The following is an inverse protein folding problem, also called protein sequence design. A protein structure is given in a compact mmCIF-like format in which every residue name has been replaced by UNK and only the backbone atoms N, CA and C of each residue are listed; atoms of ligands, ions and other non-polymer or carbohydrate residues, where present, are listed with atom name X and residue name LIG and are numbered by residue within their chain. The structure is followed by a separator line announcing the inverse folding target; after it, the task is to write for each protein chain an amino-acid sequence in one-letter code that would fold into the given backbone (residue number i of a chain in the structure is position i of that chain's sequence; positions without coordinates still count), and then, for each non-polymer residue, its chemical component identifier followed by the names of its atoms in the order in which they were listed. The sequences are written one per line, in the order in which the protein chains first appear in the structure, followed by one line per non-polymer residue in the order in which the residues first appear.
data_IF_067138874880
#
_entry.id   IF_067138874880
#
_cell.length_a   1.000
_cell.length_b   1.000
_cell.length_c   1.000
_cell.angle_alpha   90.00
_cell.angle_beta   90.00
_cell.angle_gamma   90.00
#
_symmetry.space_group_name_H-M   'P 1'
#
loop_
_entity.id
_entity.type
_entity.pdbx_description
1 polymer ?
#
# COMPACT_ATOMS: atom_id res chain seq x y z
N UNK A 1 8.39 1.84 -25.80
CA UNK A 1 7.94 1.79 -24.28
C UNK A 1 9.59 1.30 -23.97
N UNK A 2 9.88 2.29 -22.95
CA UNK A 2 11.40 1.95 -22.54
C UNK A 2 11.51 1.39 -21.51
N UNK A 3 12.36 0.27 -21.76
CA UNK A 3 12.63 -1.08 -20.90
C UNK A 3 13.46 -0.99 -19.42
N UNK A 4 13.98 0.28 -19.12
CA UNK A 4 14.20 0.87 -18.21
C UNK A 4 13.57 1.64 -17.32
N UNK A 5 12.50 2.10 -17.82
CA UNK A 5 11.32 2.62 -16.86
C UNK A 5 10.50 1.24 -15.99
N UNK A 6 10.30 0.97 -17.06
CA UNK A 6 9.33 -0.76 -16.27
C UNK A 6 10.32 -1.25 -14.84
N UNK A 7 11.64 -1.14 -15.40
CA UNK A 7 12.76 -1.86 -14.44
C UNK A 7 12.85 -1.16 -13.07
N UNK A 8 12.73 -0.18 -13.70
CA UNK A 8 13.16 0.79 -12.65
C UNK A 8 11.58 0.92 -11.36
N UNK A 9 10.34 0.79 -11.83
CA UNK A 9 9.04 0.98 -11.62
C UNK A 9 9.03 -0.77 -10.83
N UNK A 10 9.44 -1.62 -11.31
CA UNK A 10 9.30 -2.90 -10.65
C UNK A 10 11.11 -3.12 -9.56
N UNK A 11 11.56 -1.98 -9.69
CA UNK A 11 13.08 -2.62 -8.54
C UNK A 11 12.42 -1.81 -7.55
N UNK A 12 11.80 -0.42 -7.56
CA UNK A 12 11.68 0.36 -6.36
C UNK A 12 10.78 -0.45 -5.24
N UNK A 13 9.79 -0.65 -6.19
CA UNK A 13 8.97 -1.32 -5.21
C UNK A 13 9.22 -2.39 -4.10
N UNK A 14 10.84 -2.95 -4.75
CA UNK A 14 11.09 -4.44 -4.12
C UNK A 14 12.08 -4.14 -2.89
N UNK A 15 12.35 -3.06 -3.01
CA UNK A 15 13.47 -2.34 -1.53
C UNK A 15 13.21 -2.65 -0.23
N UNK A 16 11.33 -2.36 -0.06
CA UNK A 16 11.34 -2.44 1.37
C UNK A 16 10.47 -3.35 1.74
N UNK A 17 9.81 -4.32 1.18
CA UNK A 17 8.63 -5.19 1.46
C UNK A 17 9.78 -6.72 1.88
N UNK A 18 8.92 -7.44 2.38
CA UNK A 18 9.30 -9.17 2.32
C UNK A 18 9.86 -9.96 1.34
N UNK A 19 10.86 -10.39 1.79
CA UNK A 19 11.61 -11.23 -0.02
C UNK A 19 10.70 -11.87 -0.27
N UNK A 20 10.09 -12.86 0.26
CA UNK A 20 8.49 -13.27 -0.02
C UNK A 20 7.70 -12.57 -0.76
N UNK A 21 7.10 -11.43 -0.41
CA UNK A 21 5.91 -10.52 -1.44
C UNK A 21 6.30 -10.10 -2.05
N UNK A 22 7.87 -9.86 -2.18
CA UNK A 22 8.28 -8.98 -3.60
C UNK A 22 8.22 -9.74 -4.59
N UNK A 23 9.02 -10.99 -5.24
CA UNK A 23 9.38 -11.60 -5.52
C UNK A 23 7.49 -12.25 -6.34
N UNK A 24 7.04 -12.79 -5.49
CA UNK A 24 5.46 -12.81 -5.60
C UNK A 24 4.71 -12.11 -6.38
N UNK A 25 4.36 -10.82 -6.03
CA UNK A 25 3.66 -9.43 -6.06
C UNK A 25 4.12 -9.41 -7.66
N UNK A 26 5.62 -9.07 -7.82
CA UNK A 26 6.46 -9.01 -8.95
C UNK A 26 5.81 -9.81 -10.30
N UNK A 27 6.41 -11.22 -9.88
CA UNK A 27 6.37 -12.15 -11.36
C UNK A 27 4.22 -12.03 -11.34
N UNK A 28 3.78 -11.72 -10.26
CA UNK A 28 2.42 -12.06 -10.45
C UNK A 28 1.73 -10.65 -11.32
N UNK A 29 2.54 -9.73 -11.30
CA UNK A 29 1.84 -8.39 -12.22
C UNK A 29 2.44 -8.53 -13.02
N UNK A 30 3.95 -9.16 -13.61
CA UNK A 30 4.54 -8.93 -14.51
C UNK A 30 3.53 -10.02 -15.64
N UNK A 31 2.85 -10.98 -15.49
CA UNK A 31 2.78 -11.77 -15.68
C UNK A 31 1.04 -11.66 -16.38
N UNK A 32 0.54 -10.24 -15.13
CA UNK A 32 -0.81 -10.49 -15.52
C UNK A 32 -0.82 -9.54 -16.67
N UNK A 33 0.42 -8.31 -16.49
CA UNK A 33 0.50 -7.65 -17.90
C UNK A 33 1.05 -8.28 -19.24
N UNK A 34 1.55 -9.24 -19.07
CA UNK A 34 1.61 -10.46 -20.49
C UNK A 34 0.65 -10.58 -20.77
N UNK A 35 -0.13 -11.57 -19.72
CA UNK A 35 -1.65 -11.80 -20.31
C UNK A 35 -2.79 -10.86 -21.11
N UNK A 36 -2.42 -9.75 -20.55
CA UNK A 36 -3.63 -8.31 -20.59
C UNK A 36 -3.31 -7.76 -21.88
N UNK A 37 -2.05 -7.96 -22.44
CA UNK A 37 -1.42 -7.78 -24.14
C UNK A 37 -1.70 -8.80 -25.12
N UNK A 38 -1.56 -9.82 -24.65
CA UNK A 38 -2.02 -11.19 -25.99
C UNK A 38 -3.05 -11.20 -25.70
N UNK A 39 -4.15 -10.95 -24.87
CA UNK A 39 -5.64 -10.36 -24.46
C UNK A 39 -6.51 -9.99 -25.40
N UNK A 40 -5.34 -8.52 -25.19
CA UNK A 40 -6.11 -7.27 -26.32
C UNK A 40 -5.62 -7.05 -27.45
N UNK A 41 -4.83 -7.90 -27.98
CA UNK A 41 -4.35 -7.69 -29.32
C UNK A 41 -5.16 -9.18 -29.93
N UNK A 42 -5.70 -10.38 -29.57
CA UNK A 42 -5.79 -11.44 -30.27
C UNK A 42 -6.45 -11.70 -30.30
N UNK A 43 -7.62 -11.55 -28.63
CA UNK A 43 -9.15 -11.84 -28.66
C UNK A 43 -10.15 -10.68 -28.19
N UNK A 44 -9.81 -9.97 -28.09
CA UNK A 44 -10.61 -8.39 -28.31
C UNK A 44 -10.65 -7.52 -29.33
N UNK A 45 -9.53 -7.53 -30.11
CA UNK A 45 -9.25 -6.91 -31.30
C UNK A 45 -10.30 -6.82 -32.12
N UNK A 46 -11.42 -7.59 -32.43
CA UNK A 46 -12.10 -7.57 -33.31
C UNK A 46 -13.49 -7.67 -32.71
N UNK A 47 -13.93 -7.46 -31.76
CA UNK A 47 -14.88 -7.67 -30.81
C UNK A 47 -16.34 -7.48 -31.29
N UNK A 48 -16.30 -6.15 -31.79
CA UNK A 48 -17.27 -5.55 -32.51
C UNK A 48 -17.54 -5.76 -34.12
N UNK A 49 -16.68 -6.76 -34.74
CA UNK A 49 -16.76 -7.14 -36.23
C UNK A 49 -17.09 -8.84 -35.90
N UNK A 50 -16.88 -9.23 -34.76
CA UNK A 50 -17.37 -10.90 -35.01
C UNK A 50 -18.30 -11.00 -34.16
N UNK A 51 -19.40 -9.79 -33.79
CA UNK A 51 -20.34 -9.81 -33.09
C UNK A 51 -21.63 -9.96 -34.38
N UNK A 52 -22.83 -10.85 -34.20
CA UNK A 52 -23.59 -11.04 -35.83
C UNK A 52 -24.47 -11.24 -35.34
N UNK A 53 -25.60 -10.49 -35.62
CA UNK A 53 -26.90 -10.44 -35.51
C UNK A 53 -27.69 -11.29 -36.40
N UNK A 54 -28.64 -11.61 -36.42
CA UNK A 54 -29.38 -12.47 -36.96
C UNK A 54 -30.49 -11.61 -37.64
N UNK A 55 -30.60 -10.57 -38.20
CA UNK A 55 -30.79 -9.11 -38.73
C UNK A 55 -29.94 -8.57 -40.09
N UNK A 56 -31.02 -8.31 -41.08
CA UNK A 56 -30.40 -7.47 -42.17
C UNK A 56 -30.84 -6.04 -41.84
N UNK A 57 -31.30 -5.32 -40.93
CA UNK A 57 -31.14 -4.09 -40.83
C UNK A 57 -30.69 -3.49 -39.86
N UNK A 58 -29.95 -2.21 -40.88
CA UNK A 58 -28.79 -1.83 -40.11
C UNK A 58 -29.02 -1.13 -39.07
N UNK A 59 -27.22 -0.91 -38.49
CA UNK A 59 -27.40 -0.29 -37.04
C UNK A 59 -27.91 -0.93 -36.02
N UNK A 60 -28.72 -2.06 -36.10
CA UNK A 60 -29.46 -3.17 -35.48
C UNK A 60 -27.95 -3.78 -34.31
N UNK A 61 -27.06 -4.11 -35.09
CA UNK A 61 -25.60 -5.04 -34.25
C UNK A 61 -24.94 -3.96 -33.84
N UNK A 62 -25.02 -2.41 -34.27
CA UNK A 62 -24.32 -1.73 -33.55
C UNK A 62 -24.73 -1.39 -32.14
N UNK A 63 -26.28 -1.00 -31.89
CA UNK A 63 -26.93 -0.29 -30.60
C UNK A 63 -26.57 -1.81 -29.83
N UNK A 64 -27.26 -3.03 -30.13
CA UNK A 64 -26.65 -4.19 -29.52
C UNK A 64 -25.53 -4.39 -29.13
N UNK A 65 -24.55 -4.28 -29.64
CA UNK A 65 -23.39 -4.48 -29.14
C UNK A 65 -23.32 -3.45 -27.93
N UNK A 66 -23.95 -2.05 -27.99
CA UNK A 66 -23.43 -0.81 -27.19
C UNK A 66 -24.00 -1.67 -25.56
N UNK A 67 -25.17 -2.01 -26.00
CA UNK A 67 -25.79 -2.28 -24.68
C UNK A 67 -25.59 -3.55 -24.21
N UNK A 68 -24.86 -4.68 -24.66
CA UNK A 68 -24.67 -5.78 -24.05
C UNK A 68 -22.85 -5.54 -23.49
N UNK A 69 -22.05 -4.80 -24.10
CA UNK A 69 -21.07 -4.47 -23.92
C UNK A 69 -20.41 -3.26 -23.16
N UNK A 70 -21.41 -2.24 -22.39
CA UNK A 70 -21.39 -0.38 -22.60
C UNK A 70 -20.06 0.05 -21.97
N UNK A 71 -19.32 -1.42 -21.34
CA UNK A 71 -17.92 -1.34 -21.16
C UNK A 71 -17.03 -2.41 -21.42
N UNK A 72 -16.38 -2.69 -22.41
CA UNK A 72 -15.37 -3.58 -22.60
C UNK A 72 -14.25 -4.29 -22.03
N UNK A 73 -14.05 -5.23 -21.38
CA UNK A 73 -13.76 -6.52 -20.29
C UNK A 73 -12.32 -5.65 -20.24
N UNK A 74 -11.70 -5.80 -21.12
CA UNK A 74 -10.43 -5.36 -21.39
C UNK A 74 -9.64 -3.85 -20.96
N UNK A 75 -10.64 -2.83 -21.56
CA UNK A 75 -10.97 -1.46 -21.10
C UNK A 75 -10.90 -1.69 -19.65
N UNK A 76 -11.68 -2.08 -18.61
CA UNK A 76 -11.80 -2.42 -16.91
C UNK A 76 -10.48 -3.22 -17.03
N UNK A 77 -9.96 -3.88 -17.05
CA UNK A 77 -9.15 -4.39 -17.06
C UNK A 77 -7.47 -4.04 -16.93
N UNK A 78 -7.43 -2.77 -18.42
CA UNK A 78 -6.54 -1.42 -18.50
C UNK A 78 -6.31 -0.71 -17.59
N UNK A 79 -7.47 -0.32 -16.63
CA UNK A 79 -7.88 1.16 -15.89
C UNK A 79 -7.57 0.01 -14.77
N UNK A 80 -7.88 -1.00 -14.03
CA UNK A 80 -7.68 -1.84 -13.00
C UNK A 80 -5.64 -1.50 -12.87
N UNK A 81 -4.87 -2.14 -14.21
CA UNK A 81 -3.55 -2.34 -14.29
C UNK A 81 -2.86 -0.62 -13.87
N UNK A 82 -3.62 -0.06 -14.34
CA UNK A 82 -3.30 2.16 -14.33
C UNK A 82 -2.82 2.14 -12.88
N UNK A 83 -4.82 1.72 -12.39
CA UNK A 83 -5.18 2.21 -10.71
C UNK A 83 -4.30 1.66 -9.76
N UNK A 84 -3.93 0.09 -9.82
CA UNK A 84 -2.90 -0.45 -9.18
C UNK A 84 -1.45 -0.32 -9.29
N UNK A 85 -1.08 0.10 -9.99
CA UNK A 85 0.65 0.64 -10.22
C UNK A 85 0.79 2.27 -9.95
N UNK A 86 -0.58 2.70 -9.58
CA UNK A 86 -0.51 4.49 -9.14
C UNK A 86 0.08 4.44 -7.42
N UNK A 87 -0.59 3.75 -6.66
CA UNK A 87 0.07 3.42 -5.37
C UNK A 87 1.73 3.18 -5.40
N UNK A 88 2.25 2.13 -6.40
CA UNK A 88 3.10 1.36 -6.06
C UNK A 88 4.49 2.63 -6.77
N UNK A 89 3.97 3.38 -7.64
CA UNK A 89 4.47 4.73 -8.57
C UNK A 89 5.10 5.84 -7.21
N UNK A 90 4.16 5.96 -6.69
CA UNK A 90 3.82 7.34 -5.79
C UNK A 90 4.99 6.85 -4.39
N UNK A 91 5.00 5.15 -4.18
CA UNK A 91 5.79 4.55 -2.86
C UNK A 91 7.52 4.69 -3.24
N UNK A 92 7.61 4.62 -4.65
CA UNK A 92 9.08 4.50 -5.43
C UNK A 92 9.52 6.08 -5.41
N UNK A 93 8.81 6.99 -5.91
CA UNK A 93 8.79 8.94 -6.07
C UNK A 93 8.94 8.87 -4.74
N UNK A 94 7.89 8.49 -3.00
CA UNK A 94 8.51 9.24 -1.86
C UNK A 94 9.74 8.58 -1.64
N UNK A 95 9.94 7.66 -1.91
CA UNK A 95 11.84 6.82 -1.39
C UNK A 95 12.37 7.67 -2.47
N UNK A 96 12.82 7.65 -3.23
CA UNK A 96 13.70 8.42 -4.20
C UNK A 96 13.85 9.90 -4.01
N UNK A 97 12.51 10.62 -4.07
CA UNK A 97 12.85 12.20 -3.09
C UNK A 97 13.06 12.00 -1.54
N UNK A 98 13.00 11.63 -1.05
CA UNK A 98 13.88 11.01 0.05
C UNK A 98 15.13 11.20 -0.08
N UNK A 99 15.34 10.56 -0.71
CA UNK A 99 16.87 10.30 -0.95
C UNK A 99 17.76 10.99 -1.60
N UNK A 100 16.85 11.82 -2.44
CA UNK A 100 17.48 13.04 -3.30
C UNK A 100 17.41 14.09 -1.99
N UNK A 101 16.70 14.22 -0.97
CA UNK A 101 16.66 15.05 0.01
C UNK A 101 17.89 15.00 0.90
N UNK A 102 18.07 13.59 1.15
CA UNK A 102 19.48 13.56 2.20
C UNK A 102 20.59 13.43 1.81
N UNK A 103 21.05 13.52 0.33
CA UNK A 103 21.62 13.85 -0.29
C UNK A 103 22.23 15.55 -0.64
N UNK A 104 21.27 16.52 -0.41
CA UNK A 104 21.48 17.67 -0.70
C UNK A 104 21.79 18.03 0.82
N UNK A 105 21.05 17.45 1.86
CA UNK A 105 21.08 17.49 2.99
C UNK A 105 23.11 17.43 3.91
N UNK A 106 23.17 16.34 2.84
CA UNK A 106 24.38 15.75 3.55
C UNK A 106 25.66 16.98 2.59
N UNK A 107 25.01 17.39 1.32
CA UNK A 107 25.88 18.16 0.89
C UNK A 107 26.39 19.65 1.75
N UNK A 108 25.04 19.81 2.34
CA UNK A 108 25.18 21.21 2.77
C UNK A 108 26.05 21.36 4.61
N UNK A 109 25.74 20.00 5.13
CA UNK A 109 26.19 19.85 6.54
C UNK A 109 27.30 19.20 6.87
N UNK A 110 27.94 18.48 5.53
CA UNK A 110 28.63 17.72 5.84
C UNK A 110 28.69 16.12 5.60
N UNK A 111 29.72 15.53 5.06
CA UNK A 111 29.07 13.62 5.16
C UNK A 111 28.71 13.59 6.31
N UNK A 112 28.88 13.35 7.71
CA UNK A 112 28.35 12.94 8.86
C UNK A 112 27.20 13.04 9.04
N UNK A 113 26.26 14.11 8.39
CA UNK A 113 25.14 15.28 9.08
C UNK A 113 23.78 13.99 8.19
N UNK A 114 22.94 14.04 8.68
CA UNK A 114 22.08 12.90 8.68
C UNK A 114 20.50 13.37 8.52
N UNK A 115 19.69 13.87 7.99
CA UNK A 115 18.40 14.01 8.40
C UNK A 115 17.22 13.33 8.49
N UNK A 116 17.51 12.06 8.01
CA UNK A 116 16.31 10.57 9.19
C UNK A 116 17.62 9.90 9.68
N UNK A 117 16.76 9.68 10.80
CA UNK A 117 17.52 8.95 12.11
C UNK A 117 17.14 7.53 10.96
N UNK A 118 18.05 6.66 10.85
CA UNK A 118 18.16 5.16 10.60
C UNK A 118 17.59 5.48 9.34
N UNK A 119 17.53 5.40 8.16
CA UNK A 119 17.29 4.80 7.03
C UNK A 119 16.93 3.47 6.63
N UNK A 120 17.38 2.84 7.18
CA UNK A 120 17.71 0.97 7.34
C UNK A 120 15.94 0.38 7.14
N UNK A 121 15.70 1.52 8.99
CA UNK A 121 14.65 0.53 9.63
C UNK A 121 13.32 1.01 9.17
N UNK A 122 12.27 0.61 8.81
CA UNK A 122 10.53 1.14 8.84
C UNK A 122 10.27 1.57 9.82
N UNK A 123 10.64 3.02 10.13
CA UNK A 123 10.88 3.84 11.35
C UNK A 123 9.92 5.48 10.34
N UNK A 124 8.65 5.54 11.55
CA UNK A 124 7.96 7.08 11.28
C UNK A 124 6.91 6.86 9.58
N UNK A 125 7.84 8.12 9.04
CA UNK A 125 6.78 8.11 8.28
C UNK A 125 6.74 7.49 6.94
N UNK A 126 7.86 6.84 6.57
CA UNK A 126 7.90 5.97 5.55
C UNK A 126 7.18 4.82 5.32
N UNK A 127 6.85 4.27 6.57
CA UNK A 127 6.58 3.11 6.74
C UNK A 127 4.60 3.53 6.52
N UNK A 128 3.91 4.41 7.35
CA UNK A 128 3.19 4.83 6.84
C UNK A 128 2.23 5.11 5.64
N UNK A 129 3.19 5.87 4.82
CA UNK A 129 2.82 6.16 3.29
C UNK A 129 3.01 4.64 2.67
N UNK A 130 3.83 3.74 3.58
CA UNK A 130 4.03 2.37 2.80
C UNK A 130 2.36 1.37 2.97
N UNK A 131 2.50 1.17 4.03
CA UNK A 131 0.56 0.74 4.68
C UNK A 131 -0.23 1.48 3.86
N UNK A 132 -0.72 2.95 3.92
CA UNK A 132 -1.61 3.36 3.11
C UNK A 132 -1.42 2.83 1.86
N UNK A 133 0.07 2.72 1.02
CA UNK A 133 -0.34 2.30 -0.39
C UNK A 133 -0.86 0.77 -0.75
N UNK A 134 -0.20 0.26 0.49
CA UNK A 134 -1.21 -1.41 0.31
C UNK A 134 -2.10 -1.49 0.85
N UNK A 135 -3.20 -0.43 1.54
CA UNK A 135 -3.94 -0.48 1.75
C UNK A 135 -5.39 -0.01 0.57
N UNK A 136 -4.76 1.30 -0.05
CA UNK A 136 -5.13 1.40 -1.34
C UNK A 136 -5.26 0.64 -2.21
N UNK A 137 -3.62 0.12 -2.62
CA UNK A 137 -3.74 -1.14 -4.01
C UNK A 137 -4.99 -2.38 -3.68
N UNK A 138 -5.13 -2.61 -2.37
CA UNK A 138 -5.73 -3.88 -1.69
C UNK A 138 -7.53 -3.29 -2.02
N UNK A 139 -7.52 -2.17 -1.86
CA UNK A 139 -9.05 -1.39 -2.05
C UNK A 139 -9.42 -1.36 -3.52
N UNK A 140 -8.23 -0.96 -4.32
CA UNK A 140 -8.51 -0.64 -5.83
C UNK A 140 -8.55 -1.92 -6.67
N UNK A 141 -8.35 -2.91 -6.07
CA UNK A 141 -8.51 -4.34 -6.88
C UNK A 141 -9.64 -4.99 -6.60
N UNK A 142 -9.99 -4.98 -5.10
CA UNK A 142 -11.28 -5.04 -4.70
C UNK A 142 -12.58 -4.78 -5.20
N UNK A 143 -12.38 -3.41 -5.39
CA UNK A 143 -13.26 -2.66 -6.11
C UNK A 143 -13.51 -2.71 -7.40
N UNK A 144 -12.77 -3.01 -8.54
CA UNK A 144 -12.44 -3.56 -9.69
C UNK A 144 -12.97 -4.94 -10.19
N UNK A 145 -12.35 -6.03 -9.10
CA UNK A 145 -13.31 -6.93 -9.14
C UNK A 145 -14.53 -6.97 -8.78
N UNK A 146 -14.91 -6.28 -8.18
CA UNK A 146 -16.75 -6.25 -7.59
C UNK A 146 -17.22 -5.30 -8.67
N UNK A 147 -16.63 -4.40 -8.78
CA UNK A 147 -17.61 -3.75 -10.52
C UNK A 147 -17.35 -4.67 -11.46
N UNK A 148 -16.25 -5.54 -11.89
CA UNK A 148 -16.52 -6.44 -13.40
C UNK A 148 -17.65 -7.69 -12.51
N UNK A 149 -17.69 -7.93 -11.54
CA UNK A 149 -18.91 -8.82 -10.83
C UNK A 149 -19.95 -8.59 -11.18
N UNK A 150 -20.16 -7.31 -10.58
CA UNK A 150 -21.25 -6.56 -11.09
C UNK A 150 -21.95 -6.08 -12.42
N UNK A 151 -21.27 -5.75 -13.15
CA UNK A 151 -21.49 -5.48 -14.76
C UNK A 151 -21.66 -6.76 -15.55
N UNK A 152 -20.98 -7.99 -15.32
CA UNK A 152 -20.70 -9.10 -16.53
C UNK A 152 -21.45 -10.25 -15.09
N UNK A 153 -22.57 -9.84 -14.50
CA UNK A 153 -23.11 -11.21 -13.73
C UNK A 153 -22.50 -12.49 -13.49
N UNK A 154 -21.50 -12.34 -12.68
CA UNK A 154 -20.45 -13.84 -12.37
C UNK A 154 -19.39 -13.90 -13.46
N UNK A 155 -18.88 -13.04 -14.06
CA UNK A 155 -17.76 -13.44 -15.41
C UNK A 155 -18.69 -13.97 -16.66
N UNK A 156 -19.63 -14.54 -16.21
CA UNK A 156 -20.00 -15.58 -17.32
C UNK A 156 -20.50 -14.91 -18.19
N UNK A 157 -19.55 -15.25 -19.61
CA UNK A 157 -19.94 -14.35 -21.16
C UNK A 157 -21.09 -15.77 -22.00
N UNK A 158 -22.21 -15.74 -21.90
CA UNK A 158 -23.13 -16.45 -22.62
C UNK A 158 -22.41 -16.22 -24.26
N UNK A 159 -22.96 -17.93 -25.20
CA UNK A 159 -22.67 -17.49 -26.87
C UNK A 159 -23.66 -16.58 -27.09
N UNK A 160 -25.01 -16.69 -26.70
CA UNK A 160 -26.04 -15.82 -27.79
C UNK A 160 -26.86 -14.96 -26.62
N UNK A 161 -27.20 -13.42 -26.83
CA UNK A 161 -27.56 -12.52 -25.90
C UNK A 161 -29.13 -12.26 -27.66
N UNK A 162 -30.12 -12.19 -26.76
CA UNK A 162 -31.45 -11.52 -26.59
C UNK A 162 -31.90 -9.96 -26.87
N UNK A 163 -31.80 -9.47 -27.82
CA UNK A 163 -31.12 -7.71 -27.86
C UNK A 163 -32.86 -7.74 -28.48
N UNK A 164 -33.41 -6.34 -27.59
CA UNK A 164 -34.73 -6.33 -28.75
C UNK A 164 -34.51 -4.74 -28.29
N UNK A 165 -33.40 -4.00 -28.57
CA UNK A 165 -33.84 -2.61 -28.67
C UNK A 165 -33.44 -1.58 -30.29
N UNK A 166 -34.26 -0.64 -30.23
CA UNK A 166 -34.30 0.08 -31.51
C UNK A 166 -32.89 0.45 -31.43
N UNK A 167 -32.74 0.14 -33.36
CA UNK A 167 -33.67 0.27 -34.53
C UNK A 167 -34.34 -1.27 -34.35
N UNK A 168 -33.97 -1.89 -33.39
CA UNK A 168 -34.64 -3.94 -34.31
C UNK A 168 -35.35 -3.71 -33.73
N UNK A 169 -36.56 -4.09 -35.25
CA UNK A 169 -37.84 -3.99 -35.33
C UNK A 169 -38.83 -5.50 -34.37
N UNK A 170 -37.79 -6.51 -33.67
CA UNK A 170 -38.45 -7.51 -32.92
C UNK A 170 -37.34 -7.71 -31.69
N UNK A 171 -37.15 -8.76 -31.06
CA UNK A 171 -36.21 -9.70 -30.26
C UNK A 171 -35.43 -10.26 -31.46
N UNK A 172 -33.90 -9.94 -31.82
CA UNK A 172 -33.01 -10.88 -32.33
C UNK A 172 -31.95 -11.28 -31.64
N UNK A 173 -31.70 -12.59 -31.91
CA UNK A 173 -30.60 -13.31 -31.94
C UNK A 173 -29.13 -12.61 -32.17
N UNK A 174 -28.61 -12.53 -31.20
CA UNK A 174 -26.78 -12.05 -31.40
C UNK A 174 -26.15 -12.89 -31.12
N UNK A 175 -24.95 -12.87 -31.66
CA UNK A 175 -23.83 -14.33 -31.57
C UNK A 175 -22.19 -13.24 -30.86
N UNK A 176 -22.03 -13.66 -29.64
CA UNK A 176 -20.80 -13.06 -29.36
C UNK A 176 -19.48 -13.77 -30.34
N UNK A 177 -18.48 -13.38 -30.45
CA UNK A 177 -17.62 -14.12 -31.27
C UNK A 177 -16.70 -14.36 -29.87
N UNK A 178 -15.81 -15.75 -29.98
CA UNK A 178 -15.11 -16.46 -29.18
C UNK A 178 -15.26 -16.39 -27.51
N UNK A 179 -16.69 -16.63 -27.25
CA UNK A 179 -17.25 -16.44 -26.16
C UNK A 179 -16.28 -17.65 -25.12
N UNK A 180 -15.74 -18.51 -25.12
CA UNK A 180 -15.32 -19.53 -24.52
C UNK A 180 -13.30 -18.82 -24.31
N UNK A 181 -12.85 -18.14 -25.22
CA UNK A 181 -11.40 -17.61 -25.21
C UNK A 181 -11.42 -16.91 -24.23
N UNK A 182 -12.61 -15.94 -24.70
CA UNK A 182 -12.79 -14.16 -23.52
C UNK A 182 -13.32 -14.74 -21.94
N UNK A 183 -13.62 -16.19 -22.15
CA UNK A 183 -14.29 -16.65 -20.63
C UNK A 183 -12.99 -17.15 -20.12
N UNK A 184 -11.80 -17.76 -20.55
CA UNK A 184 -10.70 -18.61 -19.67
C UNK A 184 -9.66 -17.08 -20.00
N UNK A 185 -9.73 -16.24 -20.30
CA UNK A 185 -8.74 -14.55 -20.12
C UNK A 185 -9.35 -14.10 -18.70
N UNK A 186 -10.36 -13.70 -19.01
CA UNK A 186 -11.28 -13.45 -17.67
C UNK A 186 -11.04 -13.90 -16.61
N UNK A 187 -11.24 -16.00 -16.32
CA UNK A 187 -10.95 -16.32 -15.05
C UNK A 187 -9.59 -16.32 -14.99
N UNK A 188 -7.87 -16.50 -15.86
CA UNK A 188 -6.87 -15.96 -15.38
C UNK A 188 -6.82 -14.35 -15.07
N UNK A 189 -6.96 -13.73 -15.43
CA UNK A 189 -7.10 -12.21 -14.97
C UNK A 189 -7.73 -11.89 -14.09
N UNK A 190 -9.15 -12.70 -13.33
CA UNK A 190 -9.48 -12.76 -12.20
C UNK A 190 -8.70 -13.76 -10.80
N UNK A 191 -8.25 -14.95 -11.08
CA UNK A 191 -7.42 -15.37 -10.72
C UNK A 191 -6.52 -14.72 -10.04
N UNK A 192 -5.69 -14.39 -11.00
CA UNK A 192 -4.22 -13.62 -10.82
C UNK A 192 -4.73 -12.16 -9.48
N UNK A 193 -6.11 -11.60 -10.01
CA UNK A 193 -5.62 -10.81 -9.10
C UNK A 193 -6.47 -11.03 -7.80
N UNK A 194 -6.85 -12.31 -7.34
CA UNK A 194 -7.50 -12.89 -6.45
C UNK A 194 -6.26 -13.23 -5.88
N UNK A 195 -5.33 -13.47 -6.22
CA UNK A 195 -4.03 -14.07 -5.55
C UNK A 195 -3.08 -12.56 -5.24
N UNK A 196 -3.03 -11.58 -5.77
CA UNK A 196 -2.92 -10.43 -5.28
C UNK A 196 -3.08 -9.93 -4.25
N UNK A 197 -4.54 -10.10 -4.00
CA UNK A 197 -5.38 -9.65 -3.19
C UNK A 197 -5.05 -10.41 -1.82
N UNK A 198 -4.57 -11.88 -1.81
CA UNK A 198 -4.14 -12.71 -0.59
C UNK A 198 -2.72 -12.46 -0.61
N UNK A 199 -1.94 -12.12 -1.21
CA UNK A 199 -0.75 -11.57 -1.22
C UNK A 199 -0.37 -10.38 -0.43
N UNK A 200 -1.32 -9.32 -0.52
CA UNK A 200 -1.68 -8.02 -0.57
C UNK A 200 -1.85 -7.82 1.12
N UNK A 201 -2.99 -8.59 1.18
CA UNK A 201 -3.41 -8.74 3.06
C UNK A 201 -2.18 -9.84 3.85
N UNK A 202 -1.84 -10.64 3.19
CA UNK A 202 -0.71 -11.28 4.06
C UNK A 202 0.46 -10.42 4.08
N UNK A 203 0.84 -10.04 3.55
CA UNK A 203 1.84 -8.24 3.52
C UNK A 203 1.50 -7.52 4.33
N UNK A 204 0.14 -6.79 4.87
CA UNK A 204 -0.31 -6.09 5.51
C UNK A 204 -0.32 -6.51 7.07
N UNK A 205 -0.85 -8.21 7.03
CA UNK A 205 -0.99 -8.96 8.41
C UNK A 205 0.81 -8.60 8.78
N UNK A 206 1.87 -9.39 8.29
CA UNK A 206 2.91 -9.17 8.36
C UNK A 206 3.53 -8.32 9.06
N UNK A 207 3.14 -6.60 8.05
CA UNK A 207 3.63 -6.04 8.95
C UNK A 207 3.12 -4.78 10.20
N UNK A 208 1.93 -5.27 10.22
CA UNK A 208 1.05 -5.14 11.94
C UNK A 208 1.60 -5.73 12.61
N UNK A 209 1.70 -7.10 12.55
CA UNK A 209 1.93 -8.19 13.61
C UNK A 209 4.08 -7.59 13.81
N UNK A 210 4.71 -7.47 13.13
CA UNK A 210 5.76 -7.14 13.03
C UNK A 210 6.16 -6.08 14.22
N UNK A 211 5.15 -4.58 14.25
CA UNK A 211 5.50 -3.44 14.79
C UNK A 211 4.50 -4.04 16.10
N UNK A 212 3.68 -4.88 16.11
CA UNK A 212 2.95 -4.95 17.48
C UNK A 212 4.33 -5.83 18.63
N UNK A 213 5.08 -6.50 17.48
CA UNK A 213 6.08 -8.00 18.67
C UNK A 213 7.04 -6.65 19.21
N UNK A 214 7.61 -5.46 17.85
CA UNK A 214 8.68 -4.97 18.09
C UNK A 214 8.12 -3.94 19.38
N UNK A 215 6.90 -3.37 19.42
CA UNK A 215 6.28 -2.70 20.29
C UNK A 215 6.42 -3.33 22.05
N UNK A 216 5.84 -4.54 21.88
CA UNK A 216 5.61 -4.88 22.89
C UNK A 216 7.25 -5.62 23.27
N UNK A 217 8.56 -5.92 22.28
CA UNK A 217 9.83 -6.22 23.30
C UNK A 217 10.31 -4.76 24.01
N UNK A 218 9.88 -3.46 23.03
CA UNK A 218 10.04 -2.25 24.11
C UNK A 218 9.77 -1.80 25.52
N UNK A 219 8.34 -2.18 25.34
CA UNK A 219 7.20 -2.72 26.88
C UNK A 219 8.71 -3.24 27.91
N UNK A 220 8.69 -4.74 27.80
CA UNK A 220 9.27 -5.21 28.21
C UNK A 220 10.67 -4.73 28.91
N UNK A 221 11.51 -3.87 27.90
CA UNK A 221 12.93 -3.71 28.06
C UNK A 221 13.18 -2.51 28.74
N UNK A 222 12.04 -1.46 28.69
CA UNK A 222 12.00 0.07 29.67
C UNK A 222 11.29 -0.76 30.92
N UNK A 223 10.76 -1.82 31.30
CA UNK A 223 10.09 -2.50 32.65
C UNK A 223 11.14 -3.41 33.31
N UNK A 224 12.35 -3.97 32.76
CA UNK A 224 13.53 -4.54 33.03
C UNK A 224 14.37 -3.14 33.59
N UNK A 225 14.03 -2.34 33.22
CA UNK A 225 15.43 -0.98 33.66
C UNK A 225 15.44 -0.67 35.04
N UNK A 226 13.65 -0.72 34.69
CA UNK A 226 13.43 -0.14 36.72
C UNK A 226 13.82 -1.27 37.59
N UNK A 227 14.36 -2.36 37.48
CA UNK A 227 14.29 -3.70 38.66
C UNK A 227 15.65 -3.64 38.20
N UNK A 228 16.75 -2.85 38.24
CA UNK A 228 18.29 -2.95 39.10
C UNK A 228 18.18 -2.14 40.30
N UNK A 229 18.00 -3.17 41.09
CA UNK A 229 18.31 -2.50 42.57
C UNK A 229 19.68 -1.32 42.92
N UNK A 230 19.82 -0.15 42.60
CA UNK A 230 20.86 0.79 42.82
C UNK A 230 21.68 0.52 44.51
N UNK A 231 22.47 -0.04 44.60
CA UNK A 231 23.84 -0.34 45.71
C UNK A 231 24.21 0.78 45.77
N UNK A 232 23.99 2.05 45.69
CA UNK A 232 24.80 3.17 45.92
C UNK A 232 23.67 4.88 45.92
N UNK A 233 22.57 4.63 46.35
CA UNK A 233 22.16 5.76 46.30
C UNK A 233 21.72 6.42 48.14
N UNK A 234 22.29 5.59 48.86
CA UNK A 234 21.80 5.36 50.62
C UNK A 234 23.41 6.07 51.13
N UNK A 235 24.24 6.46 50.43
CA UNK A 235 25.82 7.08 50.58
C UNK A 235 25.62 8.99 50.41
N UNK A 236 24.55 9.57 49.76
CA UNK A 236 24.70 10.92 49.04
C UNK A 236 23.56 11.70 50.00
N UNK A 237 22.35 11.22 50.38
CA UNK A 237 21.32 11.69 51.70
C UNK A 237 22.13 11.93 53.07
N UNK A 238 23.15 11.90 52.96
CA UNK A 238 23.50 12.49 54.24
C UNK A 238 24.58 13.50 54.64
N UNK A 239 25.07 13.97 53.40
CA UNK A 239 26.02 15.52 53.47
C UNK A 239 25.20 16.44 52.80
N UNK A 240 24.19 16.59 52.30
CA UNK A 240 23.06 17.76 51.77
C UNK A 240 22.92 18.79 53.23
N UNK A 241 22.83 18.36 54.65
CA UNK A 241 22.18 19.06 55.57
C UNK A 241 23.30 20.07 56.42
N UNK A 242 24.63 19.96 55.96
CA UNK A 242 25.68 20.47 56.95
C UNK A 242 26.41 21.66 56.18
N UNK A 243 26.20 22.05 54.79
CA UNK A 243 27.11 22.93 54.15
C UNK A 243 26.18 24.07 53.47
N UNK A 244 24.62 23.90 53.98
CA UNK A 244 23.79 25.10 53.24
C UNK A 244 23.60 25.99 54.77
N UNK A 245 25.51 26.91 55.15
CA UNK A 245 24.78 27.27 56.02
C UNK A 245 26.24 28.37 55.68
N UNK A 246 26.50 29.37 54.99
CA UNK A 246 27.13 30.36 54.78
C UNK A 246 26.84 30.95 53.56
N UNK A 247 25.49 31.77 53.53
CA UNK A 247 25.76 33.01 52.73
C UNK A 247 26.33 33.44 52.30
N UNK A 248 26.68 34.45 51.49
CA UNK A 248 27.17 35.35 50.77
C UNK A 248 28.59 35.27 50.54
N UNK A 249 28.90 34.81 49.01
CA UNK A 249 30.18 36.26 48.69
C UNK A 249 29.94 36.16 46.79
N UNK A 250 29.74 37.26 46.44
CA UNK A 250 30.35 37.48 45.28
C UNK A 250 30.26 36.95 43.61
N UNK A 251 29.79 37.61 42.17
CA UNK A 251 30.02 37.57 41.15
C UNK A 251 28.97 36.53 40.19
N UNK A 252 28.02 36.86 39.66
CA UNK A 252 28.10 37.55 38.33
C UNK A 252 28.82 37.07 37.37
N UNK A 253 27.75 36.52 36.14
CA UNK A 253 28.18 36.34 34.44
C UNK A 253 28.89 35.67 34.30
N UNK A 254 28.42 34.80 33.27
CA UNK A 254 28.99 34.09 31.95
C UNK A 254 29.01 32.10 32.50
N UNK A 255 28.79 31.38 32.14
CA UNK A 255 28.29 30.81 30.44
C UNK A 255 26.88 30.19 30.55
N UNK A 256 26.05 30.77 29.85
CA UNK A 256 25.35 30.17 28.69
C UNK A 256 25.80 28.73 28.12
N UNK A 257 26.28 27.53 28.04
CA UNK A 257 26.00 26.32 27.11
C UNK A 257 26.09 25.38 28.59
N UNK A 258 25.23 24.12 28.20
CA UNK A 258 25.55 22.56 28.56
C UNK A 258 24.47 22.27 29.36
N UNK A 259 23.32 21.84 29.32
CA UNK A 259 22.43 21.13 29.31
C UNK A 259 21.10 21.22 28.73
N UNK A 260 20.38 21.75 27.72
CA UNK A 260 19.58 21.30 26.92
C UNK A 260 19.43 20.06 26.33
N UNK A 261 19.15 19.09 27.43
CA UNK A 261 18.45 17.34 27.31
C UNK A 261 17.47 17.31 28.00
N UNK A 262 16.37 18.40 27.75
CA UNK A 262 15.33 17.55 28.72
C UNK A 262 14.07 18.00 27.82
N UNK A 263 14.32 16.71 26.77
CA UNK A 263 13.06 16.74 25.64
C UNK A 263 12.50 15.33 25.77
N UNK A 264 13.03 14.34 26.81
CA UNK A 264 12.32 13.17 26.27
C UNK A 264 11.93 12.60 27.64
N UNK A 265 11.63 13.29 28.54
CA UNK A 265 11.16 12.56 29.97
C UNK A 265 9.21 13.31 29.52
N UNK A 266 8.80 14.02 29.20
CA UNK A 266 7.48 14.66 28.99
C UNK A 266 6.69 13.53 28.18
N UNK A 267 6.70 13.05 27.19
CA UNK A 267 6.47 12.14 26.23
C UNK A 267 6.45 10.61 26.87
N UNK A 268 6.61 10.49 27.68
CA UNK A 268 6.84 9.11 28.42
C UNK A 268 5.85 9.20 29.93
N UNK A 269 5.34 10.28 30.22
CA UNK A 269 4.43 10.21 31.29
C UNK A 269 3.20 10.24 30.43
N UNK A 270 2.66 10.94 29.58
CA UNK A 270 1.82 10.73 28.90
C UNK A 270 0.83 9.69 28.38
N UNK A 271 2.14 8.82 27.92
CA UNK A 271 1.92 7.64 27.18
C UNK A 271 1.65 6.65 28.34
N UNK A 272 1.75 6.60 29.32
CA UNK A 272 1.60 5.60 30.34
C UNK A 272 0.37 5.64 31.40
N UNK A 273 0.04 7.14 31.25
CA UNK A 273 -1.51 7.32 32.27
C UNK A 273 -2.75 7.12 30.90
N UNK A 274 -2.33 7.78 29.02
CA UNK A 274 -2.72 7.26 28.23
C UNK A 274 -3.08 5.43 28.02
N UNK A 275 -2.39 4.92 28.11
CA UNK A 275 -2.00 3.66 28.03
C UNK A 275 -3.18 2.48 29.00
N UNK A 276 -3.38 3.53 30.47
CA UNK A 276 -3.79 3.04 31.64
C UNK A 276 -5.18 2.88 31.25
N UNK A 277 -5.65 3.92 30.29
CA UNK A 277 -6.76 4.50 30.21
C UNK A 277 -7.56 3.88 29.17
N UNK A 278 -7.15 3.36 28.09
CA UNK A 278 -7.41 3.34 26.44
C UNK A 278 -7.65 1.21 26.72
N UNK A 279 -6.27 0.72 27.56
CA UNK A 279 -6.63 -0.83 27.82
C UNK A 279 -7.78 -0.79 28.37
N UNK A 280 -8.25 -0.13 29.69
CA UNK A 280 -9.79 -0.04 30.19
C UNK A 280 -10.77 -0.21 29.30
N UNK A 281 -10.91 0.28 27.35
CA UNK A 281 -12.11 0.54 26.98
C UNK A 281 -12.52 -0.76 25.49
N UNK A 282 -11.19 -1.47 25.58
CA UNK A 282 -10.95 -2.72 24.01
C UNK A 282 -11.46 -3.82 24.90
N UNK A 283 -12.03 -3.90 25.75
CA UNK A 283 -12.27 -5.09 27.09
C UNK A 283 -13.68 -5.25 27.73
N UNK A 284 -14.54 -4.70 26.70
CA UNK A 284 -16.31 -4.70 27.65
C UNK A 284 -16.95 -3.59 25.94
N UNK A 285 -16.84 -4.09 24.92
CA UNK A 285 -18.37 -4.00 24.03
C UNK A 285 -17.71 -3.90 22.73
#
# INVERSE_FOLDING_TARGET
MDWKTFQALLSGVNKYSTAFGRIWLSVVFVFRVLVYVVAAERVWGDDQRDFDCNIKQPGCPNVCYDHFFPISHIRLWALQLIFVTCPSLMVVMHVKYRDERERKYRAKHGPDAKLYDDTGKKHGGLWWTYLLSLFAKTFIEVAFLYILHHIYDSFYLPRLVKCNIYPCPNQVDCYIGRPMEKRVFTYFMVGASAICIVLSICEIIYLIFKRVSSCVKRVQTCSKMHHKPLPLFLLYEQKSLSYFRTTTALHLRLDTKRLNSSGSEHECLSYSIINSFLLSQTCNS
#
